data_IF_139421463595
#
_entry.id   IF_139421463595
#
_cell.length_a   1.000
_cell.length_b   1.000
_cell.length_c   1.000
_cell.angle_alpha   90.00
_cell.angle_beta   90.00
_cell.angle_gamma   90.00
#
_symmetry.space_group_name_H-M   'P 1'
#
loop_
_entity.id
_entity.type
_entity.pdbx_description
1 polymer ?
#
# COMPACT_ATOMS: atom_id res chain seq x y z
N UNK A 1 -8.89 19.89 47.16
CA UNK A 1 -7.95 19.79 46.00
C UNK A 1 -8.83 18.65 45.28
N UNK A 2 -9.69 18.83 43.79
CA UNK A 2 -10.73 17.55 43.36
C UNK A 2 -9.52 17.11 42.62
N UNK A 3 -9.13 15.54 42.62
CA UNK A 3 -8.78 15.27 41.60
C UNK A 3 -8.92 15.04 40.19
N UNK A 4 -8.67 15.28 39.45
CA UNK A 4 -8.90 15.11 37.68
C UNK A 4 -8.87 13.75 37.14
N UNK A 5 -9.86 13.01 37.60
CA UNK A 5 -10.30 11.98 36.65
C UNK A 5 -9.80 12.13 35.16
N UNK A 6 -8.96 12.00 34.49
CA UNK A 6 -8.74 12.14 32.88
C UNK A 6 -9.72 10.61 33.02
N UNK A 7 -10.75 10.98 32.65
CA UNK A 7 -11.75 9.91 31.56
C UNK A 7 -10.83 9.40 30.26
N UNK A 8 -10.51 8.48 30.34
CA UNK A 8 -9.61 7.83 29.37
C UNK A 8 -10.61 6.96 28.00
N UNK A 9 -11.67 7.68 28.09
CA UNK A 9 -12.80 7.34 27.05
C UNK A 9 -12.01 7.54 25.67
N UNK A 10 -11.84 6.48 24.69
CA UNK A 10 -11.61 6.89 22.87
C UNK A 10 -13.15 7.48 22.68
N UNK A 11 -12.77 8.36 21.82
CA UNK A 11 -14.16 8.61 21.11
C UNK A 11 -13.23 8.97 19.25
N UNK A 12 -15.11 8.47 19.08
CA UNK A 12 -15.05 8.28 17.38
C UNK A 12 -14.75 9.97 16.93
N UNK A 13 -13.75 9.67 16.41
CA UNK A 13 -13.19 11.16 15.76
C UNK A 13 -14.47 11.98 14.07
N UNK A 14 -15.06 10.56 13.83
CA UNK A 14 -15.84 11.07 12.64
C UNK A 14 -17.33 11.47 12.98
N UNK A 15 -17.82 10.85 14.15
CA UNK A 15 -19.18 11.65 14.89
C UNK A 15 -19.42 11.25 16.12
N UNK A 16 -18.31 11.16 16.81
CA UNK A 16 -18.59 11.32 18.29
C UNK A 16 -18.71 10.71 19.20
N UNK A 17 -19.22 9.44 18.48
CA UNK A 17 -19.90 8.02 19.33
C UNK A 17 -18.66 7.37 20.21
N UNK A 18 -19.01 7.47 21.35
CA UNK A 18 -18.13 7.13 22.59
C UNK A 18 -17.82 5.85 22.27
N UNK A 19 -16.22 5.46 22.76
CA UNK A 19 -15.82 3.68 23.12
C UNK A 19 -15.15 3.20 22.20
N UNK A 20 -15.42 4.07 20.66
CA UNK A 20 -14.81 3.10 19.55
C UNK A 20 -14.63 4.32 18.73
N UNK A 21 -12.96 3.99 18.18
CA UNK A 21 -12.23 4.56 17.04
C UNK A 21 -13.53 4.54 15.82
N UNK A 22 -12.61 5.45 14.94
CA UNK A 22 -14.24 5.57 13.57
C UNK A 22 -14.33 3.76 12.59
N UNK A 23 -13.08 3.15 12.25
CA UNK A 23 -13.13 2.22 12.07
C UNK A 23 -14.11 0.82 12.96
N UNK A 24 -14.33 0.94 13.85
CA UNK A 24 -15.05 0.30 14.50
C UNK A 24 -16.32 1.32 15.11
N UNK A 25 -16.41 2.09 14.57
CA UNK A 25 -17.99 2.59 14.62
C UNK A 25 -19.31 2.23 14.10
N UNK A 26 -20.34 1.87 14.99
CA UNK A 26 -21.53 1.47 14.78
C UNK A 26 -21.89 1.87 13.50
N UNK A 27 -21.92 2.99 13.59
CA UNK A 27 -22.54 4.34 12.87
C UNK A 27 -21.75 4.77 11.20
N UNK A 28 -20.56 4.86 11.40
CA UNK A 28 -20.11 4.88 10.18
C UNK A 28 -19.80 3.76 9.27
N UNK A 29 -19.60 2.57 9.78
CA UNK A 29 -19.16 1.07 9.21
C UNK A 29 -20.35 0.49 9.20
N UNK A 30 -21.50 0.18 8.32
CA UNK A 30 -22.88 -0.21 8.23
C UNK A 30 -22.41 -1.56 7.35
N UNK A 31 -22.59 -3.29 7.82
CA UNK A 31 -22.08 -4.14 6.79
C UNK A 31 -23.17 -4.13 6.17
N UNK A 32 -23.02 -4.29 4.61
CA UNK A 32 -23.80 -4.79 3.32
C UNK A 32 -23.34 -6.19 2.58
N UNK A 33 -24.16 -6.84 2.40
CA UNK A 33 -24.00 -8.23 1.73
C UNK A 33 -24.17 -7.80 0.27
N UNK A 34 -23.38 -8.85 -0.85
CA UNK A 34 -24.08 -8.67 -1.85
C UNK A 34 -22.89 -9.29 -2.67
N UNK A 35 -22.64 -9.85 -3.86
CA UNK A 35 -21.50 -10.88 -4.62
C UNK A 35 -21.01 -9.95 -5.46
N UNK A 36 -20.15 -9.97 -6.35
CA UNK A 36 -20.25 -9.83 -7.62
C UNK A 36 -18.46 -10.29 -8.00
N UNK A 37 -18.14 -11.14 -9.26
CA UNK A 37 -16.68 -11.02 -9.37
C UNK A 37 -16.25 -9.89 -10.61
N UNK A 38 -15.74 -9.01 -10.35
CA UNK A 38 -15.08 -8.60 -11.54
C UNK A 38 -14.19 -7.31 -10.56
N UNK A 39 -12.95 -7.92 -11.17
CA UNK A 39 -12.00 -6.20 -10.14
C UNK A 39 -11.25 -7.50 -8.80
N UNK A 40 -10.29 -7.94 -8.65
CA UNK A 40 -9.95 -8.32 -7.36
C UNK A 40 -9.71 -7.17 -6.43
N UNK A 41 -10.41 -6.20 -5.88
CA UNK A 41 -10.61 -5.59 -4.83
C UNK A 41 -10.95 -6.16 -3.39
N UNK A 42 -9.48 -6.53 -3.36
CA UNK A 42 -8.80 -7.32 -1.96
C UNK A 42 -8.56 -6.98 -1.11
N UNK A 43 -10.06 -6.98 0.08
CA UNK A 43 -10.05 -5.69 1.36
C UNK A 43 -8.90 -4.74 1.39
N UNK A 44 -9.80 -3.46 1.17
CA UNK A 44 -9.50 -2.51 1.96
C UNK A 44 -10.84 -2.18 2.55
N UNK A 45 -10.78 -2.11 4.18
CA UNK A 45 -11.77 -1.52 4.82
C UNK A 45 -12.35 0.11 4.56
N UNK A 46 -11.18 0.13 3.22
CA UNK A 46 -11.82 1.70 2.86
C UNK A 46 -11.88 1.63 1.20
N UNK A 47 -13.00 1.95 0.82
CA UNK A 47 -13.56 2.28 -0.29
C UNK A 47 -13.33 3.70 -0.64
N UNK A 48 -12.10 4.31 0.01
CA UNK A 48 -11.52 5.18 -0.29
C UNK A 48 -10.61 5.44 -1.67
N UNK A 49 -10.55 6.28 -2.28
CA UNK A 49 -9.73 6.86 -3.44
C UNK A 49 -7.74 6.09 -3.53
N UNK A 50 -7.60 5.27 -3.53
CA UNK A 50 -6.21 4.81 -3.43
C UNK A 50 -5.87 5.96 -4.53
N UNK A 51 -4.46 6.47 -4.80
CA UNK A 51 -4.01 7.06 -5.36
C UNK A 51 -3.17 5.54 -6.23
N UNK A 52 -3.49 5.56 -8.04
CA UNK A 52 -3.21 4.41 -8.81
C UNK A 52 -2.72 5.03 -9.63
N UNK A 53 -1.48 4.28 -9.59
CA UNK A 53 -0.90 4.62 -10.82
C UNK A 53 -0.55 3.64 -12.00
N UNK A 54 -1.08 3.87 -13.22
CA UNK A 54 -0.84 2.98 -14.40
C UNK A 54 0.45 3.04 -14.69
N UNK A 55 1.11 2.09 -14.96
CA UNK A 55 2.43 1.51 -15.31
C UNK A 55 2.73 0.44 -15.91
N UNK A 56 3.50 0.47 -16.71
CA UNK A 56 3.86 -0.78 -18.02
C UNK A 56 5.18 -1.49 -17.35
N UNK A 57 4.94 -2.77 -17.44
CA UNK A 57 6.37 -3.19 -16.76
C UNK A 57 6.67 -4.66 -18.02
N UNK A 58 7.88 -4.59 -18.73
CA UNK A 58 8.07 -5.31 -19.32
C UNK A 58 6.49 -6.09 -20.66
N UNK A 59 6.14 -4.41 -21.49
CA UNK A 59 5.24 -4.70 -22.44
C UNK A 59 3.74 -5.20 -21.50
N UNK A 60 3.70 -5.35 -20.46
CA UNK A 60 2.42 -5.40 -19.45
C UNK A 60 1.95 -4.20 -19.04
N UNK A 61 0.85 -4.04 -19.05
CA UNK A 61 0.45 -2.75 -18.36
C UNK A 61 -0.44 -3.24 -16.94
N UNK A 62 0.04 -2.72 -15.80
CA UNK A 62 -0.73 -2.87 -14.46
C UNK A 62 -1.25 -1.68 -13.68
N UNK A 63 -1.76 -1.58 -12.58
CA UNK A 63 -2.49 -0.69 -11.66
C UNK A 63 -1.65 -0.92 -10.36
N UNK A 64 -0.39 -0.19 -9.73
CA UNK A 64 -0.50 0.03 -8.64
C UNK A 64 -0.55 1.11 -7.77
N UNK A 65 -0.16 0.92 -6.66
CA UNK A 65 -0.47 1.75 -5.77
C UNK A 65 0.93 3.12 -5.26
N UNK A 66 0.54 3.77 -5.54
CA UNK A 66 1.67 5.13 -5.18
C UNK A 66 1.01 5.00 -3.29
N UNK A 67 2.23 5.23 -2.32
CA UNK A 67 2.39 4.92 -1.36
C UNK A 67 3.49 6.02 -1.04
N UNK A 68 2.87 7.09 -0.14
CA UNK A 68 4.05 8.36 0.18
C UNK A 68 3.82 7.65 1.93
N UNK A 69 3.94 6.71 2.26
CA UNK A 69 4.31 6.27 3.52
C UNK A 69 5.14 4.88 3.74
N UNK A 70 5.77 4.97 2.65
CA UNK A 70 6.83 3.56 2.38
C UNK A 70 8.16 4.67 1.79
N UNK A 71 8.56 4.44 2.82
CA UNK A 71 10.74 4.45 1.61
C UNK A 71 11.11 4.22 0.94
N UNK A 72 10.67 2.44 0.80
CA UNK A 72 10.81 1.58 -0.41
C UNK A 72 9.70 1.23 -1.29
N UNK A 73 9.81 1.14 -2.33
CA UNK A 73 8.76 0.24 -3.41
C UNK A 73 8.51 -0.93 -2.68
N UNK A 74 7.48 -1.60 -2.32
CA UNK A 74 7.45 -3.12 -2.40
C UNK A 74 6.22 -3.68 -3.35
N UNK A 75 7.13 -5.02 -3.65
CA UNK A 75 6.37 -5.87 -4.77
C UNK A 75 5.22 -6.47 -4.08
N UNK A 76 4.08 -6.68 -4.97
CA UNK A 76 2.60 -7.34 -4.35
C UNK A 76 3.10 -8.87 -5.13
N UNK A 77 2.11 -9.78 -4.56
CA UNK A 77 2.62 -11.21 -4.84
C UNK A 77 2.39 -11.31 -6.34
N UNK A 78 1.40 -10.56 -7.56
CA UNK A 78 1.26 -10.62 -8.63
C UNK A 78 2.06 -10.24 -9.19
N UNK A 79 3.11 -9.07 -8.70
CA UNK A 79 4.44 -8.55 -9.13
C UNK A 79 4.90 -9.55 -9.41
N UNK A 80 5.37 -9.90 -8.34
CA UNK A 80 6.63 -11.38 -7.97
C UNK A 80 6.31 -12.08 -9.34
N UNK A 81 5.37 -13.06 -8.74
CA UNK A 81 4.86 -14.27 -10.27
C UNK A 81 5.21 -13.45 -11.41
N UNK A 82 4.47 -12.31 -11.87
CA UNK A 82 4.85 -11.89 -13.19
C UNK A 82 6.60 -11.74 -13.30
N UNK A 83 6.96 -11.31 -12.94
CA UNK A 83 8.67 -11.27 -13.08
C UNK A 83 9.55 -12.41 -13.23
N UNK A 84 9.00 -13.44 -11.94
CA UNK A 84 9.35 -14.89 -12.22
C UNK A 84 9.25 -15.59 -13.11
N UNK A 85 7.97 -15.54 -13.34
CA UNK A 85 7.44 -15.66 -14.70
C UNK A 85 8.45 -15.69 -16.57
N UNK A 86 9.04 -14.07 -16.16
CA UNK A 86 9.98 -13.78 -17.18
C UNK A 86 11.73 -13.95 -16.80
N UNK A 87 11.73 -14.72 -15.88
CA UNK A 87 13.60 -14.90 -15.77
C UNK A 87 14.03 -13.50 -14.88
N UNK A 88 12.92 -12.44 -14.04
CA UNK A 88 13.65 -11.69 -13.41
C UNK A 88 14.45 -12.22 -12.21
N UNK A 89 15.91 -11.83 -11.79
CA UNK A 89 16.19 -12.26 -10.93
C UNK A 89 16.64 -11.34 -9.85
N UNK A 90 16.19 -11.84 -8.45
CA UNK A 90 16.04 -11.69 -7.19
C UNK A 90 17.24 -12.20 -6.34
N UNK A 91 17.79 -10.79 -5.17
CA UNK A 91 18.27 -11.14 -4.29
C UNK A 91 18.05 -11.13 -2.98
N UNK A 92 18.55 -12.19 -2.31
CA UNK A 92 18.18 -12.47 -0.79
C UNK A 92 18.80 -11.11 -0.06
N UNK A 93 17.94 -10.26 0.60
CA UNK A 93 19.11 -9.56 1.58
C UNK A 93 18.12 -9.68 2.98
N UNK A 94 19.08 -9.40 3.95
CA UNK A 94 18.52 -8.93 5.27
C UNK A 94 17.88 -7.62 5.84
N UNK A 95 16.33 -7.32 5.67
CA UNK A 95 15.79 -5.83 6.24
C UNK A 95 15.12 -5.77 7.09
N UNK A 96 15.59 -4.75 8.30
CA UNK A 96 14.92 -4.03 9.22
C UNK A 96 13.59 -3.96 8.61
N UNK A 97 12.72 -4.40 8.39
CA UNK A 97 11.26 -3.67 8.42
C UNK A 97 10.33 -3.28 9.46
N UNK A 98 9.80 -2.04 9.10
CA UNK A 98 9.42 -1.26 10.27
C UNK A 98 7.75 -1.07 9.54
N UNK A 99 6.98 -1.71 9.98
CA UNK A 99 5.47 -1.58 9.68
C UNK A 99 4.51 -0.75 10.08
N UNK A 100 3.44 -0.34 9.91
CA UNK A 100 2.90 1.24 9.93
C UNK A 100 2.12 1.16 11.49
N UNK A 101 2.06 -0.07 11.79
CA UNK A 101 1.79 0.13 13.37
C UNK A 101 2.63 -0.61 14.32
N UNK A 102 3.63 0.17 13.59
CA UNK A 102 4.78 -0.11 14.90
C UNK A 102 5.70 -1.43 15.02
N UNK A 103 5.20 -2.63 14.16
CA UNK A 103 6.47 -3.75 14.73
C UNK A 103 7.53 -3.58 14.20
N UNK A 104 8.42 -4.01 14.15
CA UNK A 104 9.82 -4.04 13.76
C UNK A 104 10.39 -5.49 13.61
N UNK A 105 10.83 -6.14 12.27
CA UNK A 105 11.55 -7.38 12.75
C UNK A 105 12.48 -7.30 11.23
N UNK A 106 13.64 -8.20 11.90
CA UNK A 106 14.59 -8.45 10.29
C UNK A 106 13.68 -9.62 10.05
N UNK A 107 13.83 -9.15 8.67
CA UNK A 107 13.11 -10.17 7.14
C UNK A 107 14.67 -10.54 6.32
N UNK A 108 14.79 -12.08 5.80
CA UNK A 108 15.16 -11.70 4.75
C UNK A 108 13.99 -11.74 3.57
N UNK A 109 14.21 -10.51 2.70
CA UNK A 109 13.05 -9.90 1.58
C UNK A 109 13.97 -10.97 0.81
N UNK A 110 13.25 -10.56 -0.55
CA UNK A 110 13.93 -10.62 -2.15
C UNK A 110 13.85 -9.02 -2.62
N UNK A 111 15.19 -8.64 -2.77
CA UNK A 111 15.34 -7.69 -3.97
C UNK A 111 15.71 -7.53 -5.74
N UNK A 112 14.72 -6.79 -5.98
CA UNK A 112 15.00 -6.61 -7.62
C UNK A 112 15.00 -5.25 -8.22
N UNK A 113 15.87 -5.40 -9.29
CA UNK A 113 15.78 -3.21 -10.23
C UNK A 113 14.45 -4.06 -11.11
N UNK A 114 13.12 -3.46 -11.26
CA UNK A 114 12.30 -3.51 -12.10
C UNK A 114 12.59 -2.03 -12.99
N UNK A 115 12.37 -2.41 -14.67
CA UNK A 115 12.25 -0.98 -15.44
C UNK A 115 10.78 -0.76 -15.20
N UNK A 116 10.11 0.31 -14.77
CA UNK A 116 8.81 0.51 -14.99
C UNK A 116 8.65 1.95 -15.95
N UNK A 117 7.64 1.77 -16.62
CA UNK A 117 7.38 2.78 -17.23
C UNK A 117 5.53 3.27 -17.20
N UNK A 118 5.79 4.47 -17.17
CA UNK A 118 5.14 5.49 -16.64
C UNK A 118 5.07 7.46 -17.65
N UNK A 119 3.58 7.02 -18.30
CA UNK A 119 3.31 8.17 -19.24
C UNK A 119 4.58 7.76 -19.91
N UNK A 120 5.45 6.65 -20.59
CA UNK A 120 6.13 6.64 -21.86
C UNK A 120 7.53 6.97 -21.21
N UNK A 121 7.76 6.88 -19.84
CA UNK A 121 9.01 7.53 -19.37
C UNK A 121 9.44 6.12 -18.03
N UNK A 122 10.46 5.80 -18.46
CA UNK A 122 10.86 4.02 -17.96
C UNK A 122 12.04 4.85 -16.74
N UNK A 123 11.69 4.28 -15.67
CA UNK A 123 12.52 4.10 -14.06
C UNK A 123 13.11 3.08 -13.96
N UNK A 124 14.09 3.24 -13.44
CA UNK A 124 14.78 1.79 -13.08
C UNK A 124 14.28 1.39 -11.42
N UNK A 125 13.26 1.22 -11.05
CA UNK A 125 12.50 0.62 -9.52
C UNK A 125 13.27 -0.21 -9.02
N UNK A 126 13.54 -0.02 -7.76
CA UNK A 126 14.00 -1.02 -6.55
C UNK A 126 12.52 -1.54 -5.83
N UNK A 127 12.77 -3.02 -6.16
CA UNK A 127 11.33 -3.57 -5.29
C UNK A 127 12.10 -4.69 -4.50
N UNK A 128 11.22 -4.63 -3.37
CA UNK A 128 11.33 -5.41 -2.55
C UNK A 128 10.08 -6.27 -2.45
N UNK A 129 10.36 -7.90 -1.98
CA UNK A 129 9.13 -8.45 -1.88
C UNK A 129 9.29 -9.64 -0.61
N UNK A 130 8.59 -9.26 0.10
CA UNK A 130 7.73 -10.29 0.93
C UNK A 130 7.66 -11.72 1.08
N UNK A 131 8.58 -12.62 0.96
CA UNK A 131 8.30 -14.26 0.22
C UNK A 131 6.78 -14.81 0.87
N UNK A 132 6.54 -14.33 1.87
CA UNK A 132 5.14 -14.89 3.10
C UNK A 132 4.11 -14.07 2.68
N UNK A 133 4.39 -12.65 2.47
CA UNK A 133 2.82 -11.92 2.22
C UNK A 133 2.31 -12.36 0.82
N UNK A 134 1.18 -12.63 0.81
CA UNK A 134 0.10 -12.79 0.06
C UNK A 134 -1.33 -12.09 0.07
N UNK A 135 -1.70 -11.88 -1.40
CA UNK A 135 -2.74 -10.90 -1.90
C UNK A 135 -2.31 -9.52 -1.82
N UNK A 136 -0.82 -9.24 -1.15
CA UNK A 136 -0.26 -7.72 -1.09
C UNK A 136 -0.44 -7.17 -2.32
N UNK A 137 -0.79 -6.05 -2.65
CA UNK A 137 -0.70 -4.66 -3.55
C UNK A 137 0.91 -4.76 -3.79
N UNK A 138 1.14 -4.16 -5.20
CA UNK A 138 2.81 -3.48 -5.28
C UNK A 138 2.27 -2.00 -5.29
N UNK A 139 3.42 -1.41 -4.12
CA UNK A 139 3.36 -0.30 -3.79
C UNK A 139 4.55 0.16 -3.89
N UNK A 140 4.17 1.85 -5.01
CA UNK A 140 5.51 2.39 -5.23
C UNK A 140 5.68 3.70 -4.25
N UNK A 141 6.99 3.86 -3.31
CA UNK A 141 7.02 4.06 -2.39
C UNK A 141 7.76 5.82 -2.70
N UNK A 142 7.99 6.23 -1.86
CA UNK A 142 9.15 7.74 -1.80
C UNK A 142 10.05 7.85 -2.72
N UNK A 143 10.31 6.53 -2.41
CA UNK A 143 11.92 6.36 -3.53
C UNK A 143 11.75 6.24 -4.81
N UNK A 144 10.26 5.47 -5.58
CA UNK A 144 10.05 5.92 -6.83
C UNK A 144 9.44 7.04 -7.36
N UNK A 145 8.41 7.60 -6.56
CA UNK A 145 7.67 8.41 -6.83
C UNK A 145 8.53 10.27 -6.82
N UNK A 146 9.72 10.57 -6.17
CA UNK A 146 10.40 11.38 -6.00
C UNK A 146 11.83 11.29 -7.21
N UNK A 147 12.05 9.87 -7.70
CA UNK A 147 12.53 9.37 -8.97
C UNK A 147 12.30 9.63 -10.07
N UNK A 148 10.56 9.49 -10.60
CA UNK A 148 10.00 9.33 -11.11
C UNK A 148 9.10 11.18 -11.56
N UNK A 149 9.68 12.09 -10.41
CA UNK A 149 8.84 13.21 -10.37
C UNK A 149 7.23 13.29 -10.25
N UNK A 150 6.42 12.14 -9.81
CA UNK A 150 4.98 11.92 -10.20
C UNK A 150 4.93 12.88 -8.72
N UNK A 151 3.44 13.87 -9.16
CA UNK A 151 3.35 14.65 -8.05
C UNK A 151 1.72 14.85 -7.84
N UNK A 152 1.20 14.03 -6.62
CA UNK A 152 -0.39 13.67 -7.13
C UNK A 152 -1.12 14.86 -6.34
N UNK A 153 -1.76 15.35 -7.22
CA UNK A 153 -3.00 16.20 -7.03
C UNK A 153 -4.43 15.19 -6.42
N UNK A 154 -4.21 15.31 -4.94
CA UNK A 154 -5.69 14.92 -4.63
C UNK A 154 -6.48 15.33 -4.69
N UNK A 155 -6.60 16.66 -4.74
CA UNK A 155 -7.86 17.30 -4.85
C UNK A 155 -8.58 17.31 -6.16
N UNK A 156 -7.80 17.37 -7.35
CA UNK A 156 -8.12 16.94 -8.36
C UNK A 156 -8.20 15.12 -9.32
N UNK A 157 -7.56 14.57 -8.29
CA UNK A 157 -7.96 12.96 -8.53
C UNK A 157 -6.82 12.70 -9.79
N UNK A 158 -6.01 13.56 -10.09
CA UNK A 158 -4.66 12.84 -10.97
C UNK A 158 -3.41 13.33 -10.35
N UNK A 159 -2.63 12.64 -11.02
CA UNK A 159 -0.96 12.39 -10.37
C UNK A 159 0.21 13.01 -11.73
#
# INVERSE_FOLDING_TARGET
>A
MLSRNVDNSAYCYGCGYPGFIKSKCPKCSPKKDGAHVNAIQVFTCFTFPVALLDIEVYEATGTVCADTGTSQSVGGELMFNFLQKRGQKFIGIDLAVCLADGQQFTSTVLKSTVPITVHGRTFRADLIFLPHAKGNRTLLGVDFLRKSGIVMDMHNNFW
#
